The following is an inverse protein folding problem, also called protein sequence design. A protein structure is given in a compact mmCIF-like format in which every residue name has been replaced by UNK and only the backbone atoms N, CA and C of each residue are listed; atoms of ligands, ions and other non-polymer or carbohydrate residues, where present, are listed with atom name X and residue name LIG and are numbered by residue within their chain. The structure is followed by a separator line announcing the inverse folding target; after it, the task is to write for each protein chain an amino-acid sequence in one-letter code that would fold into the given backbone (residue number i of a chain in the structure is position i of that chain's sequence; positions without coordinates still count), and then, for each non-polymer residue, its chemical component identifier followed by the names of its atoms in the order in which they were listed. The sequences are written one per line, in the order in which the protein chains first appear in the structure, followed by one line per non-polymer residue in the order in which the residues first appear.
data_IF_214701395223
#
_entry.id   IF_214701395223
#
_cell.length_a   1.000
_cell.length_b   1.000
_cell.length_c   1.000
_cell.angle_alpha   90.00
_cell.angle_beta   90.00
_cell.angle_gamma   90.00
#
_symmetry.space_group_name_H-M   'P 1'
#
loop_
_entity.id
_entity.type
_entity.pdbx_description
1 polymer ?
#
# COMPACT_ATOMS: atom_id res chain seq x y z
N UNK A 1 -1.40 -6.47 17.69
CA UNK A 1 -0.22 -7.19 16.86
C UNK A 1 1.02 -6.66 17.21
N UNK A 2 2.08 -7.69 17.93
CA UNK A 2 3.52 -6.48 17.58
C UNK A 2 4.12 -7.07 16.61
N UNK A 3 4.78 -5.50 16.22
CA UNK A 3 5.54 -5.21 14.72
C UNK A 3 6.61 -6.24 14.78
N UNK A 4 7.16 -7.09 16.00
CA UNK A 4 8.29 -8.22 15.88
C UNK A 4 8.06 -9.66 15.16
N UNK A 5 6.11 -9.65 15.08
CA UNK A 5 5.88 -10.69 14.86
C UNK A 5 5.36 -10.34 13.51
N UNK A 6 5.36 -9.36 12.68
CA UNK A 6 4.49 -9.50 11.67
C UNK A 6 5.44 -9.13 10.37
N UNK A 7 5.57 -10.43 9.22
CA UNK A 7 6.78 -10.49 8.40
C UNK A 7 5.47 -10.52 6.93
N UNK A 8 6.80 -9.78 5.76
CA UNK A 8 6.45 -9.53 4.69
C UNK A 8 5.45 -10.76 3.87
N UNK A 9 4.77 -10.65 3.68
CA UNK A 9 3.65 -11.74 2.70
C UNK A 9 2.50 -12.24 3.74
N UNK A 10 2.34 -11.81 5.05
CA UNK A 10 1.15 -12.00 5.89
C UNK A 10 0.05 -11.08 5.86
N UNK A 11 -1.15 -11.58 6.06
CA UNK A 11 -2.58 -11.29 6.38
C UNK A 11 -2.69 -10.34 7.65
N UNK A 12 -2.89 -9.26 7.93
CA UNK A 12 -3.01 -8.84 9.02
C UNK A 12 -4.26 -7.99 9.21
N UNK A 13 -4.79 -8.18 10.57
CA UNK A 13 -6.12 -7.77 10.70
C UNK A 13 -5.77 -6.35 11.17
N UNK A 14 -6.32 -5.04 10.52
CA UNK A 14 -6.34 -3.37 10.77
C UNK A 14 -8.39 -3.12 11.13
N UNK A 15 -7.55 -2.16 12.07
CA UNK A 15 -9.25 -1.44 12.47
C UNK A 15 -10.09 -1.37 11.01
N UNK A 16 -9.17 -0.95 9.78
CA UNK A 16 -10.49 -0.80 8.76
C UNK A 16 -10.69 -2.22 8.13
N UNK A 17 -10.43 -2.86 8.42
CA UNK A 17 -10.24 -4.34 8.21
C UNK A 17 -9.00 -5.71 7.86
N UNK A 18 -8.83 -6.62 6.54
CA UNK A 18 -7.91 -7.08 6.48
C UNK A 18 -6.75 -6.27 5.47
N UNK A 19 -5.74 -6.29 6.07
CA UNK A 19 -4.76 -5.69 4.79
C UNK A 19 -3.50 -7.11 4.77
N UNK A 20 -2.97 -7.12 3.83
CA UNK A 20 -1.33 -8.15 3.20
C UNK A 20 -0.47 -6.83 3.67
N UNK A 21 0.21 -7.64 3.93
CA UNK A 21 1.59 -6.93 4.28
C UNK A 21 2.65 -7.18 3.08
N UNK A 22 3.24 -5.61 2.63
CA UNK A 22 4.13 -5.52 1.66
C UNK A 22 5.61 -5.90 2.08
N UNK A 23 5.34 -4.82 2.96
CA UNK A 23 7.03 -4.54 3.73
C UNK A 23 7.10 -4.33 4.76
N UNK A 24 7.75 -4.48 5.91
CA UNK A 24 8.11 -4.05 7.34
C UNK A 24 9.49 -3.67 6.98
N UNK A 25 9.25 -2.13 8.11
CA UNK A 25 10.48 -1.35 8.53
C UNK A 25 10.49 -1.00 9.66
N UNK A 26 11.01 -2.34 10.60
CA UNK A 26 11.46 -2.63 11.90
C UNK A 26 12.14 -1.42 12.60
N UNK A 27 12.89 -0.47 11.83
CA UNK A 27 13.76 0.44 12.21
C UNK A 27 12.42 1.86 12.49
N UNK A 28 12.07 2.20 11.29
CA UNK A 28 11.10 3.18 11.83
C UNK A 28 9.81 3.19 12.23
N UNK A 29 9.57 1.58 12.42
CA UNK A 29 8.54 1.24 13.24
C UNK A 29 7.09 1.50 12.04
N UNK A 30 7.57 1.25 10.99
CA UNK A 30 6.82 1.72 9.89
C UNK A 30 6.18 0.15 9.41
N UNK A 31 4.42 -0.42 8.71
CA UNK A 31 4.46 -1.28 8.07
C UNK A 31 3.81 -0.90 6.49
N UNK A 32 4.19 -1.85 5.33
CA UNK A 32 3.91 -1.12 4.26
C UNK A 32 2.36 -2.50 3.93
N UNK A 33 0.73 -1.92 4.13
CA UNK A 33 -0.13 -2.15 3.84
C UNK A 33 -0.78 -2.16 2.41
N UNK A 34 -1.31 -3.30 1.70
CA UNK A 34 -2.09 -3.42 0.83
C UNK A 34 -3.16 -3.77 0.85
N UNK A 35 -4.13 -2.79 1.25
CA UNK A 35 -5.74 -3.13 1.48
C UNK A 35 -6.77 -3.55 0.23
N UNK A 36 -7.41 -4.59 0.22
CA UNK A 36 -8.25 -4.97 -0.81
C UNK A 36 -9.36 -4.11 -0.99
N UNK A 37 -8.95 -2.84 -0.88
CA UNK A 37 -10.13 -1.77 -1.44
C UNK A 37 -10.52 -2.18 -2.90
N UNK A 38 -11.68 -2.50 -2.98
CA UNK A 38 -12.27 -2.72 -4.35
C UNK A 38 -11.82 -1.45 -5.09
N UNK A 39 -11.44 -1.89 -6.34
CA UNK A 39 -10.21 -0.77 -6.90
C UNK A 39 -11.30 -0.01 -7.22
N UNK A 40 -11.34 1.38 -7.07
CA UNK A 40 -12.27 2.33 -7.10
C UNK A 40 -11.59 2.87 -8.38
N UNK A 41 -12.40 2.92 -9.41
CA UNK A 41 -11.36 3.43 -10.78
C UNK A 41 -11.30 4.74 -10.59
N UNK A 42 -10.42 5.46 -9.65
CA UNK A 42 -9.83 6.76 -9.86
C UNK A 42 -9.36 6.88 -11.23
N UNK A 43 -10.27 7.56 -11.89
CA UNK A 43 -9.68 8.27 -13.24
C UNK A 43 -8.34 8.96 -12.89
N UNK A 44 -7.35 8.30 -12.58
CA UNK A 44 -6.16 9.32 -12.62
C UNK A 44 -5.78 9.85 -14.28
N UNK A 45 -6.62 11.42 -13.91
CA UNK A 45 -6.23 12.42 -15.21
C UNK A 45 -4.50 12.42 -14.76
N UNK A 46 -3.99 11.14 -15.55
CA UNK A 46 -2.44 11.93 -16.04
C UNK A 46 -2.54 12.98 -17.07
N UNK A 47 -2.28 13.93 -16.45
CA UNK A 47 -2.50 15.46 -17.02
C UNK A 47 -1.24 14.98 -18.07
N UNK A 48 -1.80 14.82 -19.16
CA UNK A 48 -1.23 14.45 -20.85
C UNK A 48 0.50 15.04 -20.45
N UNK A 49 1.60 14.03 -20.08
CA UNK A 49 2.62 15.07 -20.68
C UNK A 49 2.73 15.67 -21.73
N UNK A 50 2.40 16.53 -22.14
CA UNK A 50 2.70 17.42 -23.43
C UNK A 50 2.93 16.84 -24.84
N UNK A 51 3.40 16.57 -25.90
CA UNK A 51 4.30 16.39 -26.75
C UNK A 51 5.71 17.25 -26.87
N UNK A 52 6.48 16.85 -26.29
CA UNK A 52 8.41 18.02 -27.34
C UNK A 52 7.65 17.36 -27.91
N UNK A 53 7.67 19.01 -28.65
CA UNK A 53 8.30 19.39 -30.38
C UNK A 53 9.08 20.61 -30.16
N UNK A 54 9.72 20.30 -31.14
CA UNK A 54 11.15 21.50 -31.76
C UNK A 54 10.50 22.84 -31.62
#
# INVERSE_FOLDING_TARGET
MEINEIRPGMTCLTREGTAYVLEVDKQSLLVLLQRSTKPSRCRCAATDPGPITR
#
